data_IF_223522483550
#
_entry.id   IF_223522483550
#
_cell.length_a   1.000
_cell.length_b   1.000
_cell.length_c   1.000
_cell.angle_alpha   90.00
_cell.angle_beta   90.00
_cell.angle_gamma   90.00
#
_symmetry.space_group_name_H-M   'P 1'
#
loop_
_entity.id
_entity.type
_entity.pdbx_description
1 polymer ?
#
# COMPACT_ATOMS: atom_id res chain seq x y z
N UNK A 1 26.99 5.69 10.73
CA UNK A 1 25.28 5.24 10.48
C UNK A 1 24.27 6.20 10.04
N UNK A 2 24.53 6.97 10.69
CA UNK A 2 23.28 8.64 10.53
C UNK A 2 23.21 9.04 8.82
N UNK A 3 24.62 9.23 8.08
CA UNK A 3 24.63 9.76 7.04
C UNK A 3 24.24 9.03 5.74
N UNK A 4 24.29 7.29 5.92
CA UNK A 4 24.20 6.51 4.72
C UNK A 4 21.92 6.52 5.14
N UNK A 5 21.30 6.68 6.16
CA UNK A 5 19.82 6.97 5.71
C UNK A 5 19.61 8.04 5.12
N UNK A 6 20.09 9.15 4.72
CA UNK A 6 19.40 10.39 4.35
C UNK A 6 19.43 10.33 2.86
N UNK A 7 20.14 9.84 2.03
CA UNK A 7 20.54 9.42 0.84
C UNK A 7 19.47 8.46 0.17
N UNK A 8 19.09 7.44 1.05
CA UNK A 8 17.95 6.35 0.61
C UNK A 8 16.24 7.12 0.81
N UNK A 9 16.28 8.02 1.55
CA UNK A 9 14.67 8.77 1.67
C UNK A 9 14.66 9.79 0.21
N UNK A 10 15.73 10.34 0.20
CA UNK A 10 15.82 11.26 -1.16
C UNK A 10 15.53 10.87 -2.55
N UNK A 11 15.68 9.50 -2.77
CA UNK A 11 15.58 8.55 -3.56
C UNK A 11 13.78 8.41 -3.85
N UNK A 12 13.20 8.48 -2.72
CA UNK A 12 11.49 8.05 -2.87
C UNK A 12 11.09 8.98 -3.77
N UNK A 13 11.17 10.42 -3.29
CA UNK A 13 10.50 11.20 -3.28
C UNK A 13 10.65 12.31 -5.39
N UNK A 14 11.75 11.86 -5.60
CA UNK A 14 12.01 12.94 -6.71
C UNK A 14 10.94 12.45 -7.93
N UNK A 15 10.29 13.77 -8.04
CA UNK A 15 9.41 13.67 -9.04
C UNK A 15 9.49 13.05 -10.80
N UNK A 16 8.75 13.07 -10.99
CA UNK A 16 8.10 11.92 -12.73
C UNK A 16 9.07 12.68 -13.63
N UNK A 17 9.86 12.17 -14.10
CA UNK A 17 10.28 12.80 -15.88
C UNK A 17 9.69 11.49 -16.54
N UNK A 18 8.66 11.92 -17.38
CA UNK A 18 8.15 11.06 -18.19
C UNK A 18 9.27 10.37 -19.66
N UNK A 19 9.10 9.13 -19.52
CA UNK A 19 10.50 9.03 -21.14
C UNK A 19 9.41 8.59 -22.57
N UNK A 20 10.06 9.10 -23.50
CA UNK A 20 9.35 9.06 -25.00
C UNK A 20 9.18 7.65 -25.56
N UNK A 21 8.43 7.27 -26.19
CA UNK A 21 8.13 6.22 -26.80
C UNK A 21 8.98 6.10 -28.50
N UNK A 22 9.55 4.87 -28.31
CA UNK A 22 10.13 4.03 -29.38
C UNK A 22 9.77 2.80 -29.83
N UNK A 23 8.79 2.74 -31.15
CA UNK A 23 8.63 1.53 -31.45
C UNK A 23 9.44 1.36 -32.59
N UNK A 24 9.69 0.07 -33.04
CA UNK A 24 10.40 -1.12 -34.28
C UNK A 24 10.14 -2.18 -34.27
N UNK A 25 9.77 -2.96 -34.99
CA UNK A 25 9.48 -3.53 -35.93
C UNK A 25 10.01 -5.36 -35.96
N UNK A 26 9.08 -6.52 -36.30
CA UNK A 26 9.17 -7.41 -37.64
C UNK A 26 9.66 -8.40 -37.26
N UNK A 27 9.68 -9.69 -37.16
CA UNK A 27 10.33 -10.86 -37.98
C UNK A 27 9.48 -11.94 -37.80
N UNK A 28 9.28 -12.28 -39.12
CA UNK A 28 8.47 -13.00 -39.85
C UNK A 28 9.20 -14.76 -39.74
N UNK A 29 8.04 -15.94 -40.04
CA UNK A 29 8.16 -17.49 -40.59
C UNK A 29 9.19 -17.98 -40.44
N UNK A 30 8.52 -19.77 -40.10
CA UNK A 30 7.71 -20.38 -40.87
C UNK A 30 7.76 -22.22 -40.62
N UNK A 31 6.66 -22.79 -40.53
CA UNK A 31 6.73 -23.84 -41.29
C UNK A 31 6.88 -25.35 -40.18
N UNK A 32 5.95 -25.98 -39.90
CA UNK A 32 5.54 -27.34 -40.25
C UNK A 32 5.46 -28.61 -39.60
N UNK A 33 4.59 -28.92 -39.02
CA UNK A 33 4.29 -30.62 -38.87
C UNK A 33 2.85 -30.67 -38.43
N UNK A 34 2.26 -31.88 -39.69
CA UNK A 34 0.82 -32.49 -39.18
C UNK A 34 1.12 -33.56 -38.10
N UNK A 35 -0.12 -32.74 -37.63
CA UNK A 35 -0.73 -34.45 -36.53
C UNK A 35 -2.35 -33.70 -35.89
N UNK A 36 -2.43 -34.75 -36.45
CA UNK A 36 -3.97 -35.37 -35.89
C UNK A 36 -5.08 -34.38 -35.15
N UNK A 37 -5.50 -33.53 -35.90
CA UNK A 37 -6.61 -33.01 -35.33
C UNK A 37 -7.85 -33.04 -34.41
N UNK A 38 -7.39 -33.66 -33.26
CA UNK A 38 -8.24 -33.31 -32.06
C UNK A 38 -9.16 -31.93 -32.32
N UNK A 39 -10.18 -32.21 -32.29
CA UNK A 39 -10.90 -30.79 -32.86
C UNK A 39 -11.16 -29.90 -31.76
N UNK A 40 -9.99 -29.06 -31.63
CA UNK A 40 -9.41 -27.64 -30.66
C UNK A 40 -11.08 -27.07 -30.49
N UNK A 41 -11.62 -26.85 -31.35
CA UNK A 41 -12.92 -26.00 -31.10
C UNK A 41 -13.72 -26.61 -30.34
N UNK A 42 -14.34 -27.88 -30.24
CA UNK A 42 -14.78 -28.56 -29.60
C UNK A 42 -14.12 -28.21 -27.38
N UNK A 43 -12.96 -28.82 -27.67
CA UNK A 43 -12.47 -28.32 -26.10
C UNK A 43 -12.49 -27.17 -25.95
N UNK A 44 -12.12 -26.19 -26.75
CA UNK A 44 -11.88 -24.76 -26.57
C UNK A 44 -13.45 -24.13 -26.03
N UNK A 45 -14.61 -24.89 -26.56
CA UNK A 45 -16.25 -24.31 -26.50
C UNK A 45 -16.63 -25.09 -24.94
N UNK A 46 -16.04 -26.37 -24.81
CA UNK A 46 -16.32 -26.69 -23.30
C UNK A 46 -15.65 -25.94 -22.06
N UNK A 47 -14.25 -26.01 -22.25
CA UNK A 47 -13.39 -25.28 -21.04
C UNK A 47 -14.02 -23.91 -21.47
N UNK A 48 -14.15 -23.09 -22.18
CA UNK A 48 -14.96 -21.97 -22.29
C UNK A 48 -16.57 -21.91 -21.32
N UNK A 49 -17.29 -22.79 -21.91
CA UNK A 49 -18.34 -23.10 -21.06
C UNK A 49 -18.53 -23.46 -19.57
N UNK A 50 -17.73 -24.10 -19.32
CA UNK A 50 -17.07 -24.20 -17.72
C UNK A 50 -16.90 -22.98 -17.44
N UNK A 51 -15.92 -22.09 -17.96
CA UNK A 51 -15.40 -20.99 -17.24
C UNK A 51 -16.35 -19.78 -17.04
N UNK A 52 -17.74 -20.23 -17.42
CA UNK A 52 -18.62 -19.32 -17.93
C UNK A 52 -19.29 -19.14 -17.06
N UNK A 53 -19.50 -20.09 -15.72
CA UNK A 53 -20.98 -20.13 -14.74
C UNK A 53 -20.89 -20.05 -13.42
N UNK A 54 -19.64 -20.04 -13.03
CA UNK A 54 -19.44 -20.05 -11.33
C UNK A 54 -18.86 -18.47 -11.03
N UNK A 55 -19.91 -17.93 -10.39
CA UNK A 55 -19.67 -16.19 -9.89
C UNK A 55 -19.09 -16.54 -9.11
N UNK A 56 -17.62 -16.33 -8.54
CA UNK A 56 -16.95 -16.83 -7.56
C UNK A 56 -17.67 -16.32 -6.38
N UNK A 57 -17.97 -17.58 -5.03
CA UNK A 57 -18.76 -16.84 -3.76
C UNK A 57 -18.20 -16.44 -3.07
N UNK A 58 -18.35 -14.84 -3.60
CA UNK A 58 -18.05 -13.66 -2.73
C UNK A 58 -18.09 -13.78 -1.22
N UNK A 59 -17.08 -13.03 -0.24
CA UNK A 59 -17.69 -12.85 1.17
C UNK A 59 -18.54 -11.66 1.38
N UNK A 60 -19.84 -12.63 1.82
CA UNK A 60 -20.92 -11.54 2.27
C UNK A 60 -20.20 -10.38 3.06
N UNK A 61 -19.83 -9.14 2.73
CA UNK A 61 -19.17 -8.27 3.32
C UNK A 61 -20.17 -6.78 4.34
N UNK A 62 -20.78 -7.00 5.46
CA UNK A 62 -21.03 -6.02 6.39
C UNK A 62 -20.51 -4.68 6.51
N UNK A 63 -19.21 -4.91 7.25
CA UNK A 63 -18.09 -4.44 7.51
C UNK A 63 -16.88 -4.30 6.80
N UNK A 64 -15.78 -3.70 6.93
CA UNK A 64 -14.36 -3.24 6.20
C UNK A 64 -14.04 -4.99 6.80
N UNK A 65 -14.01 -5.10 7.67
CA UNK A 65 -13.30 -5.68 9.02
C UNK A 65 -13.77 -7.57 8.32
N UNK A 66 -15.16 -7.90 7.54
CA UNK A 66 -15.24 -8.99 7.18
C UNK A 66 -14.43 -9.36 5.76
N UNK A 67 -13.52 -8.23 5.23
CA UNK A 67 -13.10 -8.63 3.88
C UNK A 67 -11.97 -7.78 4.02
N UNK A 68 -11.03 -7.01 4.86
CA UNK A 68 -9.78 -6.12 4.99
C UNK A 68 -9.21 -7.08 6.44
N UNK A 69 -7.93 -7.28 6.60
CA UNK A 69 -7.37 -7.51 7.07
C UNK A 69 -5.83 -6.56 7.07
N UNK A 70 -5.48 -6.06 8.64
CA UNK A 70 -4.61 -5.42 8.26
C UNK A 70 -3.43 -5.91 9.01
N UNK A 71 -2.01 -6.56 8.67
CA UNK A 71 -1.32 -7.46 9.52
C UNK A 71 0.45 -6.92 9.55
N UNK A 72 1.07 -6.68 10.32
CA UNK A 72 2.59 -6.64 10.75
C UNK A 72 3.14 -7.78 9.72
N UNK A 73 4.34 -7.76 9.15
CA UNK A 73 4.97 -8.87 8.31
C UNK A 73 6.50 -8.88 8.60
N UNK A 74 6.80 -9.63 8.35
CA UNK A 74 8.50 -9.69 8.46
C UNK A 74 9.03 -9.74 7.41
N UNK A 75 8.87 -9.91 5.96
CA UNK A 75 9.33 -9.89 4.95
C UNK A 75 7.87 -9.54 3.95
N UNK A 76 8.18 -7.65 3.67
CA UNK A 76 7.31 -7.10 3.00
C UNK A 76 7.28 -7.37 1.49
N UNK A 77 8.83 -7.17 0.85
CA UNK A 77 8.95 -7.69 -0.48
C UNK A 77 8.04 -9.14 -1.16
N UNK A 78 8.05 -10.47 0.05
CA UNK A 78 7.54 -11.29 -0.66
C UNK A 78 5.80 -11.01 -0.66
N UNK A 79 5.13 -9.97 0.40
CA UNK A 79 4.00 -9.83 -0.13
C UNK A 79 3.91 -8.38 -1.09
N UNK A 80 4.15 -7.89 -1.26
CA UNK A 80 4.28 -6.33 -1.84
C UNK A 80 5.40 -5.67 -2.77
N UNK A 81 6.39 -6.63 -2.85
CA UNK A 81 7.45 -6.17 -3.14
C UNK A 81 6.66 -5.88 -4.71
N UNK A 82 6.76 -6.70 -5.75
CA UNK A 82 5.97 -6.12 -7.03
C UNK A 82 4.93 -4.33 -6.87
N UNK A 83 4.30 -4.46 -5.62
CA UNK A 83 3.36 -3.37 -5.57
C UNK A 83 4.22 -1.94 -5.60
N UNK A 84 5.13 -2.01 -4.58
CA UNK A 84 6.21 -1.17 -3.67
C UNK A 84 7.38 -0.76 -5.50
N UNK A 85 7.59 -1.44 -5.67
CA UNK A 85 8.23 -1.32 -7.06
C UNK A 85 8.17 -0.60 -8.17
N UNK A 86 6.63 -0.75 -8.49
CA UNK A 86 5.69 -0.15 -9.33
C UNK A 86 5.28 0.95 -8.75
N UNK A 87 5.55 1.43 -7.80
CA UNK A 87 4.95 2.69 -7.00
C UNK A 87 5.80 4.07 -6.52
N UNK A 88 7.11 3.23 -6.16
CA UNK A 88 8.34 3.85 -5.96
C UNK A 88 9.79 3.86 -6.25
N UNK A 89 9.88 2.70 -7.64
CA UNK A 89 10.75 2.29 -8.09
C UNK A 89 12.09 1.95 -7.65
N UNK A 90 11.67 1.42 -6.59
CA UNK A 90 12.73 0.55 -5.76
C UNK A 90 11.98 -0.23 -4.96
N UNK A 91 12.99 -1.25 -4.16
CA UNK A 91 12.67 -2.69 -3.45
C UNK A 91 11.82 -1.74 -2.45
N UNK A 92 11.11 -2.16 -1.42
CA UNK A 92 10.59 -2.02 -0.39
C UNK A 92 11.54 -2.00 0.99
N UNK A 93 11.98 -0.98 1.91
CA UNK A 93 12.42 -0.68 2.84
C UNK A 93 12.31 -1.78 3.74
N UNK A 94 13.88 -2.56 4.24
CA UNK A 94 13.41 -3.70 5.48
C UNK A 94 13.45 -2.72 6.76
N UNK A 95 12.53 -2.46 6.98
CA UNK A 95 12.19 -1.43 8.39
C UNK A 95 11.55 -2.34 9.20
N UNK A 96 11.68 -2.44 10.63
CA UNK A 96 11.43 -2.72 11.40
C UNK A 96 10.09 -3.67 11.75
N UNK A 97 9.42 -2.18 10.94
CA UNK A 97 7.40 -2.31 11.56
C UNK A 97 7.08 -2.33 10.20
N UNK A 98 7.01 -2.96 9.83
CA UNK A 98 5.85 -3.13 8.36
C UNK A 98 4.62 -3.88 8.25
N UNK A 99 3.81 -3.08 7.55
CA UNK A 99 2.33 -3.93 7.76
C UNK A 99 1.27 -3.76 6.02
N UNK A 100 0.70 -5.23 6.01
CA UNK A 100 0.07 -5.08 5.08
C UNK A 100 -1.60 -5.48 5.11
N UNK A 101 -2.08 -5.00 3.96
CA UNK A 101 -3.58 -5.05 3.97
C UNK A 101 -3.80 -6.31 3.30
N UNK A 102 -4.68 -6.87 3.60
CA UNK A 102 -4.97 -8.38 3.13
C UNK A 102 -6.36 -8.18 2.71
N UNK A 103 -6.66 -7.98 1.53
CA UNK A 103 -7.96 -8.38 0.82
C UNK A 103 -8.43 -9.91 1.39
N UNK A 104 -9.62 -10.24 1.31
CA UNK A 104 -10.36 -11.48 1.29
C UNK A 104 -11.44 -11.29 0.39
N UNK A 105 -11.33 -11.80 -1.10
CA UNK A 105 -12.37 -11.53 -1.76
C UNK A 105 -13.28 -12.66 -1.60
N UNK A 106 -13.10 -13.93 -1.66
CA UNK A 106 -13.48 -15.17 -0.82
C UNK A 106 -12.94 -15.72 0.06
N UNK A 107 -13.78 -17.08 0.62
CA UNK A 107 -12.68 -17.46 2.20
C UNK A 107 -11.65 -18.23 2.03
N UNK A 108 -11.08 -18.57 1.30
CA UNK A 108 -9.70 -19.32 0.83
C UNK A 108 -8.79 -18.31 -0.12
N UNK A 109 -8.81 -17.13 -0.36
CA UNK A 109 -8.43 -16.22 -1.31
C UNK A 109 -7.79 -15.33 -0.50
N UNK A 110 -6.62 -14.65 0.01
CA UNK A 110 -6.31 -13.37 0.59
C UNK A 110 -5.26 -12.55 -0.73
N UNK A 111 -5.24 -11.37 -0.95
CA UNK A 111 -4.48 -10.92 -1.81
C UNK A 111 -4.53 -9.46 -1.05
N UNK A 112 -2.61 -9.57 -1.38
CA UNK A 112 -1.93 -8.18 -0.74
C UNK A 112 -2.36 -6.59 -1.40
N UNK A 113 -2.96 -5.83 -0.78
CA UNK A 113 -3.61 -4.59 -1.63
C UNK A 113 -3.19 -3.29 -0.97
N UNK A 114 -2.47 -3.62 -0.01
CA UNK A 114 -1.74 -1.91 0.67
C UNK A 114 -1.40 -2.27 1.40
N UNK A 115 0.24 -1.44 1.56
CA UNK A 115 1.22 -1.23 2.29
C UNK A 115 1.90 -0.24 3.23
N UNK A 116 2.04 -0.10 4.47
CA UNK A 116 2.45 0.95 5.05
C UNK A 116 3.61 0.24 5.99
N UNK A 117 5.07 1.10 6.20
CA UNK A 117 5.94 0.95 6.93
C UNK A 117 6.36 1.78 8.21
N UNK A 118 6.78 1.94 9.21
CA UNK A 118 7.63 2.54 10.28
C UNK A 118 8.96 2.25 10.70
N UNK A 119 9.19 3.87 10.61
CA UNK A 119 10.96 3.71 10.55
C UNK A 119 10.81 4.32 12.32
N UNK A 120 11.70 3.52 12.85
CA UNK A 120 11.71 3.75 14.47
C UNK A 120 12.48 5.16 15.03
N UNK A 121 12.37 6.02 15.29
CA UNK A 121 12.92 7.25 15.47
C UNK A 121 12.76 7.85 16.95
N UNK A 122 14.07 7.60 17.51
CA UNK A 122 14.16 7.73 19.42
C UNK A 122 12.98 6.68 19.80
N UNK A 123 11.90 7.03 20.91
CA UNK A 123 11.18 6.44 21.19
C UNK A 123 9.54 6.51 20.97
N UNK A 124 9.88 6.89 18.94
CA UNK A 124 8.92 7.89 18.13
C UNK A 124 8.89 6.56 16.79
N UNK A 125 8.16 6.78 16.21
CA UNK A 125 7.89 6.08 14.71
C UNK A 125 7.86 7.43 13.50
N UNK A 126 8.35 7.07 12.49
CA UNK A 126 8.10 7.93 11.28
C UNK A 126 7.90 7.02 10.30
N UNK A 127 6.63 7.51 9.93
CA UNK A 127 5.59 7.16 8.95
C UNK A 127 5.89 6.89 7.89
N UNK A 128 6.47 6.08 6.66
CA UNK A 128 7.21 6.37 5.45
C UNK A 128 6.13 6.03 4.51
N UNK A 129 6.74 4.88 2.85
CA UNK A 129 5.43 5.02 2.77
C UNK A 129 4.37 4.14 2.68
N UNK A 130 3.33 4.65 2.43
CA UNK A 130 2.17 4.03 2.54
C UNK A 130 1.59 3.96 0.97
N UNK A 131 1.13 2.85 0.17
CA UNK A 131 0.81 2.21 -0.71
C UNK A 131 -0.66 1.87 -1.11
N UNK A 132 -1.53 1.51 -2.14
CA UNK A 132 -2.78 1.08 -2.35
C UNK A 132 -2.57 0.52 -3.67
N UNK A 133 -3.29 -0.72 -3.95
CA UNK A 133 -2.81 -1.25 -5.21
C UNK A 133 -4.46 -0.59 -5.18
N UNK A 134 -4.15 0.61 -6.45
CA UNK A 134 -5.41 0.78 -7.42
C UNK A 134 -5.98 -0.60 -8.24
N UNK A 135 -5.24 -0.84 -8.96
CA UNK A 135 -5.75 -1.97 -10.09
C UNK A 135 -6.12 -2.64 -9.44
N UNK A 136 -5.64 -3.53 -8.13
CA UNK A 136 -6.72 -4.44 -7.17
C UNK A 136 -8.11 -3.81 -6.66
N UNK A 137 -8.11 -2.51 -6.42
CA UNK A 137 -9.03 -2.12 -5.64
C UNK A 137 -10.18 -1.87 -6.71
N UNK A 138 -9.98 -1.35 -8.01
CA UNK A 138 -10.53 -1.40 -9.48
C UNK A 138 -11.26 -2.94 -9.48
N UNK A 139 -10.69 -3.83 -9.29
CA UNK A 139 -11.18 -5.26 -9.94
C UNK A 139 -12.34 -5.84 -8.94
N UNK A 140 -12.45 -5.19 -7.71
CA UNK A 140 -13.08 -5.67 -6.69
C UNK A 140 -14.46 -5.62 -6.70
N UNK A 141 -15.22 -5.90 -6.27
CA UNK A 141 -16.67 -6.28 -5.96
C UNK A 141 -17.28 -5.02 -5.97
N UNK A 142 -18.26 -4.70 -6.74
CA UNK A 142 -18.96 -3.27 -6.29
C UNK A 142 -19.21 -2.62 -4.96
N UNK A 143 -20.01 -4.00 -4.36
CA UNK A 143 -20.63 -3.88 -2.82
C UNK A 143 -19.22 -3.84 -2.13
N UNK A 144 -18.29 -4.81 -2.34
CA UNK A 144 -17.16 -4.68 -1.44
C UNK A 144 -16.02 -3.38 -1.75
N UNK A 145 -16.24 -2.41 -2.72
CA UNK A 145 -15.65 -1.17 -3.01
C UNK A 145 -16.68 0.01 -2.07
N UNK A 146 -18.25 -0.50 -1.82
CA UNK A 146 -19.08 0.25 -1.30
C UNK A 146 -18.32 0.66 0.10
N UNK A 147 -19.02 -0.67 0.94
CA UNK A 147 -18.22 -1.18 2.40
C UNK A 147 -16.95 -0.53 2.30
N UNK A 148 -15.89 -0.94 1.93
CA UNK A 148 -14.57 -0.28 2.05
C UNK A 148 -14.94 1.36 1.66
N UNK A 149 -15.27 1.90 1.15
CA UNK A 149 -15.66 3.48 0.62
C UNK A 149 -16.41 4.01 2.10
N UNK A 150 -17.20 3.18 2.59
CA UNK A 150 -17.88 3.99 3.81
C UNK A 150 -16.93 3.85 4.88
N UNK A 151 -16.12 3.12 4.97
CA UNK A 151 -15.28 2.39 6.03
C UNK A 151 -14.43 4.08 6.11
N UNK A 152 -14.23 5.00 4.91
CA UNK A 152 -12.99 5.66 4.75
C UNK A 152 -12.05 5.69 4.28
N UNK A 153 -12.14 3.83 3.16
CA UNK A 153 -10.85 3.65 2.27
C UNK A 153 -9.66 2.53 3.01
N UNK A 154 -9.28 2.10 2.16
CA UNK A 154 -7.90 0.81 2.88
C UNK A 154 -6.87 1.58 3.56
N UNK A 155 -6.56 2.63 2.94
CA UNK A 155 -5.46 3.35 3.54
C UNK A 155 -5.45 3.89 4.79
N UNK A 156 -6.71 5.00 5.22
CA UNK A 156 -7.60 5.13 6.59
C UNK A 156 -7.98 3.78 7.64
N UNK A 157 -8.37 2.87 6.82
CA UNK A 157 -8.04 1.67 7.58
C UNK A 157 -6.74 0.94 8.39
N UNK A 158 -5.87 1.19 7.21
CA UNK A 158 -4.19 0.60 7.38
C UNK A 158 -3.82 1.39 8.92
N UNK A 159 -3.72 2.94 8.61
CA UNK A 159 -3.52 3.68 9.43
C UNK A 159 -4.09 3.77 10.94
N UNK A 160 -5.47 3.62 11.13
CA UNK A 160 -6.24 3.33 12.21
C UNK A 160 -5.96 1.88 13.05
N UNK A 161 -5.36 1.30 12.18
CA UNK A 161 -4.86 -0.29 12.73
C UNK A 161 -3.82 0.07 13.44
N UNK A 162 -2.71 0.37 12.46
CA UNK A 162 -1.25 0.59 12.92
C UNK A 162 -0.83 1.37 14.14
N UNK A 163 -2.00 2.72 14.06
CA UNK A 163 -1.74 3.31 15.02
C UNK A 163 -2.07 2.70 16.57
N UNK A 164 -3.19 2.28 16.73
CA UNK A 164 -3.31 0.86 17.44
C UNK A 164 -1.91 0.22 18.16
N UNK A 165 -1.50 -0.42 17.04
CA UNK A 165 -0.22 -1.29 17.24
C UNK A 165 0.79 -0.75 17.87
N UNK A 166 1.16 0.42 17.21
CA UNK A 166 2.02 1.53 17.65
C UNK A 166 2.05 2.35 19.01
N UNK A 167 0.10 2.32 19.54
CA UNK A 167 0.25 3.02 20.81
C UNK A 167 1.07 3.42 21.99
N UNK A 168 1.77 2.29 21.76
CA UNK A 168 2.77 2.35 23.39
C UNK A 168 3.99 3.73 22.92
N UNK A 169 4.59 3.40 22.04
CA UNK A 169 5.40 4.86 21.61
C UNK A 169 4.58 6.35 21.33
N UNK A 170 5.31 7.50 22.04
CA UNK A 170 4.63 8.52 22.16
C UNK A 170 4.00 9.53 21.28
N UNK A 171 4.45 9.26 19.95
CA UNK A 171 4.29 10.03 18.86
C UNK A 171 4.38 9.20 17.52
N UNK A 172 3.38 9.54 16.17
CA UNK A 172 3.66 8.73 14.98
C UNK A 172 3.81 9.95 14.05
N UNK A 173 4.72 10.24 13.66
CA UNK A 173 5.29 11.45 12.61
C UNK A 173 4.66 10.98 11.17
N UNK A 174 4.21 11.99 10.17
CA UNK A 174 4.09 11.97 8.88
C UNK A 174 4.35 12.60 7.90
N UNK A 175 5.23 12.78 6.97
CA UNK A 175 4.91 13.79 5.98
C UNK A 175 4.39 13.64 4.60
N UNK A 176 3.41 14.33 4.71
CA UNK A 176 2.65 14.34 3.86
C UNK A 176 2.90 15.67 2.64
N UNK A 177 2.96 15.22 1.39
CA UNK A 177 3.06 16.25 0.22
C UNK A 177 1.62 16.34 -0.96
N UNK A 178 1.03 15.06 -0.74
CA UNK A 178 -0.59 15.49 -1.12
C UNK A 178 -1.96 16.06 -0.80
N UNK A 179 -2.73 16.77 -1.32
CA UNK A 179 -3.98 16.97 -0.30
C UNK A 179 -4.68 15.62 -0.39
N UNK A 180 -5.03 14.92 -1.17
CA UNK A 180 -5.72 13.42 -0.69
C UNK A 180 -5.18 12.88 0.61
N UNK A 181 -4.10 12.48 0.42
CA UNK A 181 -3.40 12.02 1.36
C UNK A 181 -3.47 12.76 3.04
N UNK A 182 -3.16 13.86 2.93
CA UNK A 182 -3.51 14.97 3.51
C UNK A 182 -4.92 14.29 4.24
N UNK A 183 -5.96 14.58 3.97
CA UNK A 183 -7.49 13.86 4.36
C UNK A 183 -7.94 12.72 4.72
N UNK A 184 -7.06 12.20 4.32
CA UNK A 184 -7.09 10.40 5.16
C UNK A 184 -6.31 10.70 6.53
N UNK A 185 -4.99 11.17 6.50
CA UNK A 185 -4.18 11.01 7.42
C UNK A 185 -5.25 11.90 8.66
N UNK A 186 -5.58 12.91 8.23
CA UNK A 186 -6.48 13.92 9.07
C UNK A 186 -7.49 12.87 9.99
N UNK A 187 -8.43 12.33 9.09
CA UNK A 187 -9.38 11.24 9.44
C UNK A 187 -8.79 9.93 10.50
N UNK A 188 -7.60 9.47 9.97
CA UNK A 188 -6.73 8.50 10.82
C UNK A 188 -6.25 8.99 12.09
N UNK A 189 -6.08 10.43 12.37
CA UNK A 189 -5.76 10.33 13.68
C UNK A 189 -4.63 11.71 13.64
N UNK A 190 -3.96 11.57 12.68
CA UNK A 190 -2.80 13.00 12.64
C UNK A 190 -3.35 14.27 12.72
N UNK A 191 -2.33 15.21 13.12
CA UNK A 191 -3.16 16.54 13.38
C UNK A 191 -1.63 17.48 12.51
N UNK A 192 -2.07 18.40 11.93
CA UNK A 192 -1.04 19.02 11.68
C UNK A 192 0.00 19.63 12.75
N UNK A 193 1.23 20.58 12.10
CA UNK A 193 2.13 21.12 12.93
C UNK A 193 2.04 22.34 12.38
N UNK A 194 2.99 23.12 13.07
CA UNK A 194 3.59 24.30 13.28
C UNK A 194 4.72 24.40 11.51
N UNK A 195 5.24 23.27 11.13
CA UNK A 195 5.89 22.60 10.31
C UNK A 195 5.09 22.35 9.27
N UNK A 196 5.17 22.52 7.70
CA UNK A 196 4.74 22.46 6.70
C UNK A 196 5.12 21.07 6.28
N UNK A 197 4.15 20.20 5.92
CA UNK A 197 4.02 19.05 6.16
C UNK A 197 4.14 17.62 6.50
N UNK A 198 5.01 18.18 7.31
CA UNK A 198 4.75 17.33 8.93
C UNK A 198 3.43 17.37 9.83
N UNK A 199 3.10 15.86 9.85
CA UNK A 199 2.04 15.49 10.57
C UNK A 199 2.18 14.93 11.79
N UNK A 200 1.59 14.73 13.29
CA UNK A 200 1.63 14.31 14.08
C UNK A 200 0.64 13.45 14.76
N UNK A 201 0.88 12.11 15.30
CA UNK A 201 -0.45 11.70 15.98
C UNK A 201 0.22 11.61 17.27
N UNK A 202 -0.42 12.12 18.36
CA UNK A 202 0.17 11.95 19.77
C UNK A 202 -0.70 11.12 20.35
N UNK A 203 0.35 9.52 20.89
CA UNK A 203 -0.44 8.70 21.84
C UNK A 203 -0.14 8.66 23.52
N UNK A 204 0.33 9.83 23.35
CA UNK A 204 0.54 10.56 25.18
C UNK A 204 0.42 11.48 25.35
N UNK A 205 -0.34 12.09 26.04
CA UNK A 205 -0.51 13.56 26.47
C UNK A 205 1.48 14.11 27.02
N UNK A 206 2.31 14.63 26.23
CA UNK A 206 2.72 15.39 26.48
C UNK A 206 2.88 16.74 27.02
N UNK A 207 4.02 17.58 27.94
CA UNK A 207 4.23 18.80 27.88
C UNK A 207 4.30 19.43 26.71
N UNK A 208 4.00 20.48 26.52
CA UNK A 208 3.89 21.51 25.41
C UNK A 208 5.60 21.79 24.75
N UNK A 209 6.29 21.62 25.55
CA UNK A 209 7.48 22.22 25.57
C UNK A 209 8.59 21.16 25.07
N UNK A 210 8.02 19.70 25.41
CA UNK A 210 8.36 18.34 25.37
C UNK A 210 8.16 17.90 23.44
N UNK A 211 6.58 18.35 23.44
CA UNK A 211 6.45 18.33 22.02
C UNK A 211 7.09 18.98 20.69
N UNK A 212 7.26 20.72 21.31
CA UNK A 212 8.01 21.44 20.57
C UNK A 212 9.47 20.98 20.27
N UNK A 213 9.76 20.29 21.53
CA UNK A 213 11.55 19.52 21.14
C UNK A 213 11.43 18.60 20.11
N UNK A 214 10.43 17.81 20.26
CA UNK A 214 10.85 16.61 19.43
C UNK A 214 9.95 16.95 17.94
N UNK A 215 9.42 17.80 17.80
CA UNK A 215 8.97 18.23 16.38
C UNK A 215 10.03 19.26 15.78
N UNK A 216 10.81 20.10 16.40
CA UNK A 216 12.04 20.30 15.87
C UNK A 216 13.28 19.50 15.63
N UNK A 217 13.37 18.37 16.53
CA UNK A 217 13.79 17.25 15.97
C UNK A 217 13.57 16.40 14.84
N UNK A 218 12.31 16.12 14.67
CA UNK A 218 11.67 15.73 13.57
C UNK A 218 12.16 16.64 12.18
N UNK A 219 12.09 17.75 12.09
CA UNK A 219 11.60 18.86 11.25
C UNK A 219 13.05 19.00 10.97
N UNK A 220 14.18 18.39 11.86
CA UNK A 220 15.76 18.43 11.27
C UNK A 220 15.94 17.41 10.48
N UNK A 221 14.92 16.52 10.22
CA UNK A 221 15.25 15.27 9.08
C UNK A 221 15.23 15.73 8.02
N UNK A 222 14.15 16.49 7.46
CA UNK A 222 13.72 16.93 6.08
C UNK A 222 12.49 15.82 6.20
N UNK A 223 12.59 16.01 4.32
CA UNK A 223 11.47 14.90 4.23
C UNK A 223 11.64 13.34 4.13
N UNK A 224 10.67 12.25 5.12
CA UNK A 224 10.69 11.22 5.26
C UNK A 224 9.89 9.96 4.75
#
# INVERSE_FOLDING_TARGET
MAQENQSLLSLLFRKRAEPAVAADTSGKAASGATAAAVDLEQVVAMESRAAATERPNYVVASSIDDILRVEEVSDADFFVGDLFRRRFHGDPPNYPRSFVAFYQPVRSQLEAVGFVHYLAFEDSYLCGGLVIDERRYRQMPTEHRKVIKAAGGIAEKMLRVTFGRLAAAPAIWGYVGDALAEKVDLRAGFRHTTHQHIMVCWNKDLPPEEKTQRLARVAALGPF
#
